data_IF_549516202501
#
_entry.id   IF_549516202501
#
_cell.length_a   1.000
_cell.length_b   1.000
_cell.length_c   1.000
_cell.angle_alpha   90.00
_cell.angle_beta   90.00
_cell.angle_gamma   90.00
#
_symmetry.space_group_name_H-M   'P 1'
#
loop_
_entity.id
_entity.type
_entity.pdbx_description
1 polymer ?
#
# COMPACT_ATOMS: atom_id res chain seq x y z
N UNK A 1 -4.86 -53.81 -25.77
CA UNK A 1 -3.95 -52.42 -24.91
C UNK A 1 -4.26 -51.29 -24.87
N UNK A 2 -5.18 -51.03 -23.85
CA UNK A 2 -5.94 -50.21 -23.68
C UNK A 2 -4.77 -49.29 -22.71
N UNK A 3 -5.29 -48.45 -23.62
CA UNK A 3 -4.53 -46.35 -22.92
C UNK A 3 -5.93 -46.13 -21.80
N UNK A 4 -4.99 -46.34 -21.00
CA UNK A 4 -5.83 -45.59 -19.43
C UNK A 4 -5.70 -43.92 -19.75
N UNK A 5 -6.29 -42.87 -20.56
CA UNK A 5 -6.04 -41.92 -19.71
C UNK A 5 -6.29 -41.01 -18.72
N UNK A 6 -5.14 -41.35 -17.83
CA UNK A 6 -5.27 -40.43 -16.70
C UNK A 6 -5.87 -39.24 -16.85
N UNK A 7 -6.71 -38.63 -16.84
CA UNK A 7 -6.70 -36.95 -16.59
C UNK A 7 -6.62 -36.18 -15.50
N UNK A 8 -5.85 -35.46 -15.31
CA UNK A 8 -5.15 -34.15 -14.32
C UNK A 8 -6.39 -34.01 -13.59
N UNK A 9 -6.43 -34.32 -12.47
CA UNK A 9 -6.91 -33.77 -11.60
C UNK A 9 -6.58 -32.17 -11.19
N UNK A 10 -7.01 -31.37 -12.40
CA UNK A 10 -6.82 -30.14 -12.09
C UNK A 10 -7.28 -29.57 -10.80
N UNK A 11 -6.40 -29.12 -9.72
CA UNK A 11 -6.71 -28.62 -8.38
C UNK A 11 -7.58 -27.37 -8.67
N UNK A 12 -9.31 -27.70 -8.29
CA UNK A 12 -9.92 -26.73 -8.28
C UNK A 12 -9.62 -25.16 -7.51
N UNK A 13 -9.41 -24.19 -8.21
CA UNK A 13 -9.69 -22.64 -7.90
C UNK A 13 -10.37 -23.15 -7.45
N UNK A 14 -10.34 -22.56 -5.77
CA UNK A 14 -11.49 -22.10 -4.71
C UNK A 14 -12.67 -21.36 -5.58
N UNK A 15 -13.58 -21.34 -5.84
CA UNK A 15 -14.58 -20.04 -6.39
C UNK A 15 -15.54 -19.55 -5.29
N UNK A 16 -14.39 -19.15 -4.27
CA UNK A 16 -15.30 -17.77 -3.97
C UNK A 16 -13.95 -17.12 -2.60
N UNK A 17 -12.95 -16.98 -3.13
CA UNK A 17 -12.29 -16.44 -2.10
C UNK A 17 -11.97 -14.58 -2.58
N UNK A 18 -12.20 -13.76 -1.56
CA UNK A 18 -12.59 -12.75 -1.77
C UNK A 18 -11.12 -12.23 -2.23
N UNK A 19 -11.16 -10.98 -2.73
CA UNK A 19 -9.83 -9.89 -3.58
C UNK A 19 -8.91 -9.44 -1.95
N UNK A 20 -7.41 -10.24 -2.10
CA UNK A 20 -6.69 -9.95 -1.44
C UNK A 20 -6.15 -8.75 -0.94
N UNK A 21 -6.10 -7.89 0.06
CA UNK A 21 -5.56 -6.12 -0.04
C UNK A 21 -4.22 -6.89 1.26
N UNK A 22 -3.15 -5.89 0.24
CA UNK A 22 -1.71 -6.12 1.57
C UNK A 22 -1.87 -4.46 1.96
N UNK A 23 -2.08 -3.93 3.53
CA UNK A 23 -2.37 -2.82 3.85
C UNK A 23 -1.15 -2.78 4.70
N UNK A 24 -0.11 -1.89 3.69
CA UNK A 24 1.25 -1.59 4.22
C UNK A 24 1.32 -0.36 5.07
N UNK A 25 1.59 -0.15 6.52
CA UNK A 25 2.12 1.28 6.99
C UNK A 25 2.37 1.15 8.61
N UNK A 26 2.65 2.20 9.12
CA UNK A 26 2.87 2.32 10.20
C UNK A 26 2.30 2.03 11.59
N UNK A 27 1.99 2.31 12.63
CA UNK A 27 1.30 1.64 13.85
C UNK A 27 0.09 1.90 13.87
N UNK A 28 -0.32 3.76 12.88
CA UNK A 28 -1.12 4.11 12.59
C UNK A 28 -2.52 2.54 11.60
N UNK A 29 -1.97 1.78 11.24
CA UNK A 29 -2.58 0.61 10.29
C UNK A 29 -3.01 -0.38 11.17
N UNK A 30 -2.88 -0.72 12.08
CA UNK A 30 -2.74 -1.56 13.40
C UNK A 30 -4.79 -1.04 13.85
N UNK A 31 -4.72 0.01 13.86
CA UNK A 31 -6.37 0.47 14.65
C UNK A 31 -6.87 0.62 13.28
N UNK A 32 -6.79 0.29 12.44
CA UNK A 32 -7.90 0.23 11.02
C UNK A 32 -8.42 -1.10 11.17
N UNK A 33 -9.68 -0.95 11.79
CA UNK A 33 -10.60 -1.96 11.24
C UNK A 33 -10.61 -2.64 9.75
N UNK A 34 -10.37 -3.61 9.85
CA UNK A 34 -10.05 -4.61 8.07
C UNK A 34 -11.80 -3.95 7.44
N UNK A 35 -12.47 -4.57 8.60
CA UNK A 35 -13.98 -4.38 8.22
C UNK A 35 -15.00 -3.34 7.63
N UNK A 36 -14.37 -1.73 8.71
CA UNK A 36 -14.81 -0.46 8.41
C UNK A 36 -13.58 -0.25 6.95
N UNK A 37 -12.89 -0.98 6.31
CA UNK A 37 -12.21 -0.50 5.25
C UNK A 37 -13.43 -1.02 4.11
N UNK A 38 -13.72 -2.18 4.07
CA UNK A 38 -14.30 -2.77 3.20
C UNK A 38 -14.74 -4.21 3.83
N UNK A 39 -15.70 -4.58 3.26
CA UNK A 39 -17.04 -6.08 3.72
C UNK A 39 -16.14 -6.84 2.59
N UNK A 40 -15.78 -6.37 1.18
CA UNK A 40 -15.36 -7.38 -0.25
C UNK A 40 -14.47 -8.24 -0.08
N UNK A 41 -13.30 -7.81 0.86
CA UNK A 41 -11.81 -7.98 0.45
C UNK A 41 -11.23 -8.41 1.85
N UNK A 42 -10.72 -9.07 1.70
CA UNK A 42 -9.33 -9.76 2.51
C UNK A 42 -8.42 -8.68 3.21
N UNK A 43 -8.44 -8.09 4.00
CA UNK A 43 -7.04 -7.12 4.46
C UNK A 43 -6.41 -7.58 5.28
N UNK A 44 -4.62 -8.13 4.59
CA UNK A 44 -3.81 -8.37 5.17
C UNK A 44 -3.04 -7.23 5.72
N UNK A 45 -2.96 -6.70 6.94
CA UNK A 45 -2.03 -5.40 7.69
C UNK A 45 -0.90 -5.80 8.02
N UNK A 46 0.30 -5.53 7.78
CA UNK A 46 1.48 -5.32 8.17
C UNK A 46 2.03 -3.82 8.44
N UNK A 47 2.67 -4.08 9.66
CA UNK A 47 2.96 -2.75 10.55
C UNK A 47 4.57 -3.02 10.21
N UNK A 48 5.27 -1.74 9.56
CA UNK A 48 6.03 -1.13 9.04
C UNK A 48 6.43 0.45 9.18
N UNK A 49 7.80 0.47 9.86
CA UNK A 49 7.53 1.90 10.63
C UNK A 49 8.33 2.96 9.59
N UNK A 50 8.93 2.55 8.79
CA UNK A 50 9.69 3.17 7.95
C UNK A 50 9.31 2.69 5.97
N UNK A 51 9.63 3.88 5.34
CA UNK A 51 10.02 3.25 3.85
C UNK A 51 11.30 2.08 3.29
N UNK A 52 11.99 2.17 4.34
CA UNK A 52 13.01 1.00 4.04
C UNK A 52 12.50 -0.18 4.80
N UNK A 53 11.70 -0.13 5.93
CA UNK A 53 11.42 -1.25 6.48
C UNK A 53 10.25 -1.84 5.59
N UNK A 54 9.12 -0.75 4.72
CA UNK A 54 8.51 -1.76 3.99
C UNK A 54 9.10 -2.04 3.02
N UNK A 55 10.05 -1.88 2.34
CA UNK A 55 11.05 -2.65 0.83
C UNK A 55 11.68 -3.55 1.09
N UNK A 56 12.52 -3.93 2.75
CA UNK A 56 12.41 -4.70 2.74
C UNK A 56 11.27 -5.99 3.62
N UNK A 57 10.39 -5.37 3.70
CA UNK A 57 9.21 -6.53 3.86
C UNK A 57 8.71 -7.12 2.26
N UNK A 58 8.41 -6.04 1.48
CA UNK A 58 7.79 -6.41 0.21
C UNK A 58 8.95 -7.93 -0.56
N UNK A 59 10.38 -7.25 0.13
CA UNK A 59 11.31 -8.50 -0.50
C UNK A 59 11.01 -10.22 -0.08
N UNK A 60 10.54 -10.14 1.05
CA UNK A 60 9.95 -11.71 1.75
C UNK A 60 8.52 -11.53 1.61
N UNK A 61 7.55 -10.90 0.75
CA UNK A 61 6.48 -10.37 1.60
C UNK A 61 5.79 -12.04 0.94
N UNK A 62 4.61 -13.24 1.70
CA UNK A 62 4.30 -14.31 1.04
C UNK A 62 3.19 -13.99 -0.03
N UNK A 63 2.37 -14.47 -1.02
CA UNK A 63 1.18 -14.52 -1.70
C UNK A 63 1.19 -13.56 -2.80
N UNK A 64 0.37 -13.49 -3.62
CA UNK A 64 -0.22 -12.93 -4.42
C UNK A 64 -1.06 -11.77 -4.35
N UNK A 65 -0.83 -10.39 -3.60
CA UNK A 65 -2.55 -9.80 -3.39
C UNK A 65 -2.83 -9.03 -4.72
N UNK A 66 -4.11 -8.13 -4.56
CA UNK A 66 -4.70 -8.02 -5.88
C UNK A 66 -4.76 -6.28 -5.78
N UNK A 67 -4.74 -5.93 -4.57
CA UNK A 67 -4.00 -4.42 -4.29
C UNK A 67 -3.15 -4.50 -3.35
N UNK A 68 -2.06 -3.17 -3.49
CA UNK A 68 -1.36 -2.62 -2.14
C UNK A 68 -1.72 -1.36 -1.65
N UNK A 69 -1.93 -1.42 -0.63
CA UNK A 69 -1.88 0.23 -0.18
C UNK A 69 -1.03 0.14 0.99
N UNK A 70 -0.19 1.19 0.35
CA UNK A 70 1.12 1.96 1.60
C UNK A 70 0.40 3.08 2.08
N UNK A 71 0.48 2.80 3.18
CA UNK A 71 0.67 3.98 4.51
C UNK A 71 1.59 4.58 5.17
N UNK A 72 3.02 4.17 4.43
CA UNK A 72 3.67 4.34 5.47
C UNK A 72 4.94 5.98 5.82
N UNK A 73 4.32 6.65 5.33
CA UNK A 73 4.79 8.17 4.73
C UNK A 73 5.53 9.04 6.55
N UNK A 74 4.12 8.58 7.42
CA UNK A 74 4.30 9.15 8.55
C UNK A 74 5.33 9.74 9.33
N UNK A 75 6.17 8.55 9.35
CA UNK A 75 7.34 8.66 10.36
C UNK A 75 8.44 9.46 9.62
N UNK A 76 8.60 8.34 8.35
CA UNK A 76 10.06 9.18 7.15
C UNK A 76 9.91 10.73 6.75
N UNK A 77 8.55 11.37 7.11
CA UNK A 77 8.04 12.88 6.75
C UNK A 77 8.96 13.90 8.00
N UNK A 78 9.15 13.20 9.49
CA UNK A 78 9.45 13.45 10.43
C UNK A 78 11.30 13.41 10.15
N UNK A 79 11.85 12.91 9.19
CA UNK A 79 13.78 12.41 9.58
C UNK A 79 13.98 12.71 8.48
N UNK A 80 13.60 12.61 7.74
CA UNK A 80 14.35 12.91 5.82
C UNK A 80 13.75 13.81 5.12
N UNK A 81 14.55 14.56 4.22
CA UNK A 81 13.69 15.74 3.12
C UNK A 81 12.67 15.29 2.40
N UNK A 82 12.21 15.70 1.90
CA UNK A 82 10.77 15.89 1.01
C UNK A 82 10.97 15.21 0.07
N UNK A 83 11.75 15.45 -0.78
CA UNK A 83 12.35 14.54 -2.05
C UNK A 83 13.03 13.16 -1.52
N UNK A 84 13.31 13.37 -0.97
CA UNK A 84 14.26 11.86 -0.92
C UNK A 84 12.71 10.51 -0.11
N UNK A 85 11.79 11.34 0.50
CA UNK A 85 10.73 10.02 1.03
C UNK A 85 9.77 10.18 -0.44
N UNK A 86 9.80 11.04 -1.64
CA UNK A 86 9.45 10.62 -2.81
C UNK A 86 10.17 9.73 -3.88
N UNK A 87 11.39 9.92 -3.55
CA UNK A 87 12.24 9.35 -4.22
C UNK A 87 11.80 7.40 -4.20
N UNK A 88 12.31 7.35 -2.35
CA UNK A 88 11.77 5.78 -2.06
C UNK A 88 10.78 5.39 -2.55
N UNK A 89 9.68 6.37 -2.33
CA UNK A 89 8.41 5.61 -2.17
C UNK A 89 8.11 5.21 -3.73
N UNK A 90 9.21 6.16 -4.31
CA UNK A 90 8.98 5.76 -6.13
C UNK A 90 9.45 4.12 -6.10
N UNK A 91 10.68 4.24 -5.93
CA UNK A 91 11.62 2.97 -5.59
C UNK A 91 10.75 1.55 -5.22
N UNK A 92 9.89 2.16 -3.84
CA UNK A 92 9.29 0.55 -3.42
C UNK A 92 8.16 0.11 -4.59
N UNK A 93 7.41 1.41 -5.18
CA UNK A 93 6.35 1.16 -6.22
C UNK A 93 7.12 0.21 -7.77
N UNK A 94 7.88 1.02 -8.00
CA UNK A 94 8.48 0.39 -9.27
C UNK A 94 9.76 -0.50 -9.14
N UNK A 95 10.59 -0.77 -8.52
CA UNK A 95 10.79 -1.86 -7.90
C UNK A 95 10.65 -2.90 -7.34
N UNK A 96 10.55 -2.67 -6.05
CA UNK A 96 9.73 -3.58 -5.17
C UNK A 96 8.43 -4.59 -5.55
N UNK A 97 7.41 -3.35 -5.68
CA UNK A 97 6.27 -3.70 -5.87
C UNK A 97 6.09 -4.20 -7.22
N UNK A 98 6.32 -3.33 -8.30
CA UNK A 98 5.98 -3.72 -10.02
C UNK A 98 7.15 -5.18 -10.21
N UNK A 99 7.94 -5.61 -9.41
CA UNK A 99 8.62 -6.21 -9.76
C UNK A 99 8.44 -7.67 -9.35
N UNK A 100 7.40 -7.68 -8.34
CA UNK A 100 6.90 -8.77 -7.82
C UNK A 100 5.50 -9.09 -7.92
N UNK A 101 4.97 -8.46 -8.06
CA UNK A 101 3.53 -8.16 -8.72
C UNK A 101 3.02 -7.15 -10.02
N UNK A 102 3.60 -7.62 -11.38
CA UNK A 102 3.27 -7.12 -12.12
C UNK A 102 2.02 -6.14 -12.88
N UNK A 103 1.86 -4.92 -12.50
CA UNK A 103 0.10 -4.51 -12.69
C UNK A 103 -0.59 -4.06 -11.78
N UNK A 104 0.07 -4.86 -10.62
CA UNK A 104 -0.89 -4.77 -9.44
C UNK A 104 -1.44 -3.22 -9.40
N UNK A 105 -2.74 -3.30 -8.74
CA UNK A 105 -2.68 -1.77 -8.15
C UNK A 105 -2.50 -1.64 -7.31
N UNK A 106 -2.00 -0.24 -7.01
CA UNK A 106 -1.18 0.49 -5.51
C UNK A 106 -2.09 1.54 -5.50
N UNK A 107 -2.50 1.65 -4.14
CA UNK A 107 -3.14 3.08 -3.42
C UNK A 107 -1.81 3.57 -2.10
N UNK A 108 -1.78 4.83 -2.80
CA UNK A 108 -0.79 5.38 -1.86
C UNK A 108 -1.41 6.63 -1.07
N UNK A 109 -1.64 6.18 0.35
CA UNK A 109 -2.11 7.03 1.04
C UNK A 109 -1.12 8.29 1.68
N UNK A 110 -1.54 9.37 1.20
CA UNK A 110 -0.85 10.71 1.12
C UNK A 110 -0.52 11.08 2.95
N UNK A 111 0.38 11.30 3.31
CA UNK A 111 1.07 11.69 4.55
C UNK A 111 -0.50 12.60 5.24
N UNK A 112 -0.67 12.58 6.65
CA UNK A 112 -1.51 13.41 7.07
C UNK A 112 -0.56 14.94 7.61
N UNK A 113 -0.80 16.11 6.71
CA UNK A 113 -0.17 16.80 7.54
C UNK A 113 -0.84 17.03 9.62
N UNK A 114 0.03 17.43 10.03
CA UNK A 114 -0.08 18.09 11.58
C UNK A 114 -0.39 19.58 11.83
N UNK A 115 -1.28 20.05 12.41
CA UNK A 115 -1.23 21.69 12.65
C UNK A 115 -0.97 21.87 13.87
N UNK A 116 -0.41 20.79 15.04
CA UNK A 116 0.35 21.04 16.38
C UNK A 116 2.02 21.50 15.94
N UNK A 117 2.71 20.93 14.68
CA UNK A 117 3.67 20.94 14.22
C UNK A 117 4.12 21.52 13.27
N UNK A 118 4.65 22.75 12.57
CA UNK A 118 4.64 23.80 11.13
C UNK A 118 5.63 22.84 10.31
N UNK A 119 6.96 22.20 11.02
CA UNK A 119 7.62 21.68 10.02
C UNK A 119 7.07 20.83 9.88
N UNK A 120 6.54 19.80 10.29
CA UNK A 120 5.92 18.38 10.02
C UNK A 120 4.64 18.98 9.03
N UNK A 121 3.77 19.66 9.51
CA UNK A 121 2.69 20.07 8.48
C UNK A 121 3.37 20.59 7.12
N UNK A 122 4.68 21.58 7.10
CA UNK A 122 5.05 22.02 5.96
C UNK A 122 6.13 20.73 5.10
N UNK A 123 6.63 19.45 5.83
CA UNK A 123 7.47 18.41 4.98
C UNK A 123 6.09 18.06 4.75
N UNK A 124 4.61 17.84 5.13
CA UNK A 124 3.53 16.17 5.04
C UNK A 124 3.34 17.31 3.62
N UNK A 125 2.67 18.57 3.47
CA UNK A 125 2.67 19.33 2.15
C UNK A 125 3.10 19.25 1.02
N UNK A 126 4.78 19.42 1.30
CA UNK A 126 5.79 19.61 0.11
C UNK A 126 5.79 17.86 -0.38
N UNK A 127 6.08 16.84 0.58
CA UNK A 127 5.77 15.85 0.36
C UNK A 127 4.89 15.04 -0.68
N UNK A 128 3.34 15.63 -0.12
CA UNK A 128 2.44 14.98 -0.68
C UNK A 128 2.45 15.82 -2.30
N UNK A 129 2.61 16.90 -2.34
CA UNK A 129 2.60 17.90 -3.83
C UNK A 129 3.97 17.02 -4.85
N UNK A 130 4.60 16.91 -4.19
CA UNK A 130 5.89 15.89 -4.99
C UNK A 130 5.18 14.64 -5.60
N UNK A 131 5.10 14.27 -4.37
CA UNK A 131 4.06 12.54 -4.74
C UNK A 131 2.84 12.76 -5.89
N UNK A 132 2.55 13.20 -6.42
CA UNK A 132 1.29 13.89 -7.12
C UNK A 132 1.66 13.97 -8.13
N UNK A 133 2.94 14.96 -8.32
CA UNK A 133 3.73 15.20 -9.33
C UNK A 133 4.75 13.73 -9.68
N UNK A 134 4.67 13.20 -9.13
CA UNK A 134 5.59 11.78 -9.76
C UNK A 134 4.88 11.01 -10.36
N UNK A 135 3.44 10.55 -9.46
CA UNK A 135 2.81 9.72 -9.81
C UNK A 135 1.69 10.36 -11.23
N UNK A 136 1.84 11.14 -11.33
CA UNK A 136 0.44 11.59 -12.37
C UNK A 136 0.02 10.85 -13.46
N UNK A 137 1.45 10.47 -13.85
CA UNK A 137 1.08 9.24 -15.13
C UNK A 137 1.29 8.02 -15.27
N UNK A 138 1.33 7.55 -13.46
CA UNK A 138 1.48 6.13 -13.61
C UNK A 138 -0.48 5.71 -13.11
N UNK A 139 -0.43 4.71 -14.41
CA UNK A 139 -2.09 4.43 -14.41
C UNK A 139 -2.24 2.92 -13.46
N UNK A 140 -1.22 2.19 -12.88
CA UNK A 140 -1.79 1.50 -11.59
C UNK A 140 -2.04 2.05 -10.47
N UNK A 141 -1.59 3.61 -9.84
CA UNK A 141 -1.47 4.27 -9.11
C UNK A 141 -2.28 5.19 -8.57
N UNK A 142 -3.06 4.78 -7.28
CA UNK A 142 -3.72 5.93 -6.81
C UNK A 142 -3.44 6.81 -5.63
N UNK A 143 -3.95 7.58 -5.89
CA UNK A 143 -3.25 8.81 -4.54
C UNK A 143 -4.78 9.00 -3.90
N UNK A 144 -4.65 8.76 -2.25
CA UNK A 144 -5.71 9.24 -1.46
C UNK A 144 -5.29 9.90 -0.49
N UNK A 145 -5.93 10.95 0.04
CA UNK A 145 -5.73 12.29 0.85
C UNK A 145 -6.83 11.80 2.28
N UNK A 146 -5.97 11.28 3.02
CA UNK A 146 -6.19 11.13 4.63
C UNK A 146 -6.46 12.15 5.64
N UNK A 147 -7.70 12.74 5.01
CA UNK A 147 -7.71 14.28 5.70
C UNK A 147 -8.39 13.40 7.20
N UNK A 148 -7.75 13.46 8.76
CA UNK A 148 -8.19 13.63 9.82
C UNK A 148 -9.79 14.25 10.16
N UNK A 149 -9.94 14.59 9.53
CA UNK A 149 -11.36 15.38 9.21
C UNK A 149 -12.77 14.15 9.00
N UNK A 150 -12.09 13.18 7.91
CA UNK A 150 -13.24 11.92 7.37
C UNK A 150 -13.15 10.57 7.88
N UNK A 151 -12.05 10.12 8.59
CA UNK A 151 -12.28 8.91 8.98
C UNK A 151 -12.64 8.75 10.37
N UNK A 152 -13.52 9.87 11.27
CA UNK A 152 -14.87 9.85 11.77
C UNK A 152 -15.76 9.98 10.91
N UNK A 153 -15.82 10.23 9.41
CA UNK A 153 -17.15 10.82 8.86
C UNK A 153 -17.32 10.02 7.58
N UNK A 154 -16.74 9.02 7.52
CA UNK A 154 -17.42 7.95 6.48
C UNK A 154 -17.91 7.04 7.41
N UNK A 155 -18.91 7.41 8.37
CA UNK A 155 -20.38 6.37 8.31
C UNK A 155 -21.36 7.36 8.86
#
# INVERSE_FOLDING_TARGET
MDRVHTTENASAIPENRKPQILLIGTSNVGGIDADRLTSEADVHKVIQYTLDDTAKYLNSAPGFPNIVILHSLTNDIKVIKPQSCVDKLYEIVTTDVEAKWPGISVIISLATPRYDDIKHFNSAQLTNALIRQKFNDTSNVSLVDVNVFKLNSII
#
